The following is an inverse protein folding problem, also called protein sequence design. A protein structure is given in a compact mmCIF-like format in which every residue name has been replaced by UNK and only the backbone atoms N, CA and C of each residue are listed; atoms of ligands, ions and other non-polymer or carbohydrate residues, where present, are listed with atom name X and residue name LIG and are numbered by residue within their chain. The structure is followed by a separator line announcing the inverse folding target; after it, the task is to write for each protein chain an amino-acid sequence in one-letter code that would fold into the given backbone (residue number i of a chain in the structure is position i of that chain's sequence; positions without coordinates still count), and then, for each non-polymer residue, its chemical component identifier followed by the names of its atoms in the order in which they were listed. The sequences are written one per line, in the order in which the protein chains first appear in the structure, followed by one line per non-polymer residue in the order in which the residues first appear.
data_IF_169944212748
#
_entry.id   IF_169944212748
#
_cell.length_a   1.000
_cell.length_b   1.000
_cell.length_c   1.000
_cell.angle_alpha   90.00
_cell.angle_beta   90.00
_cell.angle_gamma   90.00
#
_symmetry.space_group_name_H-M   'P 1'
#
loop_
_entity.id
_entity.type
_entity.pdbx_description
1 polymer ?
#
# COMPACT_ATOMS: atom_id res chain seq x y z
N UNK A 1 64.54 -5.39 -42.21
CA UNK A 1 63.75 -6.81 -41.55
C UNK A 1 61.97 -7.29 -41.66
N UNK A 2 61.40 -7.84 -42.86
CA UNK A 2 60.20 -7.47 -43.13
C UNK A 2 59.32 -8.61 -41.86
N UNK A 3 58.36 -7.62 -41.71
CA UNK A 3 57.25 -8.51 -40.68
C UNK A 3 56.14 -8.82 -41.55
N UNK A 4 55.74 -10.39 -41.51
CA UNK A 4 54.85 -11.01 -42.37
C UNK A 4 53.25 -10.47 -41.85
N UNK A 5 52.31 -9.92 -42.56
CA UNK A 5 50.70 -10.15 -41.88
C UNK A 5 50.55 -11.56 -41.75
N UNK A 6 49.79 -12.22 -40.33
CA UNK A 6 49.28 -13.11 -40.39
C UNK A 6 47.58 -12.88 -40.63
N UNK A 7 47.46 -13.40 -41.26
CA UNK A 7 45.46 -13.89 -42.09
C UNK A 7 45.21 -14.56 -41.27
N UNK A 8 43.67 -14.01 -40.97
CA UNK A 8 42.61 -14.67 -40.01
C UNK A 8 42.03 -15.47 -40.61
N UNK A 9 41.41 -16.64 -40.26
CA UNK A 9 40.02 -17.46 -40.95
C UNK A 9 38.83 -16.99 -40.69
N UNK A 10 38.39 -16.56 -41.90
CA UNK A 10 36.83 -15.89 -41.73
C UNK A 10 35.67 -17.12 -41.22
N UNK A 11 34.63 -16.38 -40.48
CA UNK A 11 33.78 -16.80 -39.60
C UNK A 11 33.03 -17.44 -40.55
N UNK A 12 32.04 -18.83 -40.33
CA UNK A 12 30.95 -19.42 -41.36
C UNK A 12 29.61 -18.60 -40.75
N UNK A 13 28.74 -17.90 -42.22
CA UNK A 13 27.79 -17.44 -42.33
C UNK A 13 26.88 -18.21 -41.27
N UNK A 14 26.18 -18.36 -40.27
CA UNK A 14 25.12 -18.67 -39.92
C UNK A 14 23.94 -18.67 -40.61
N UNK A 15 23.08 -19.63 -41.66
CA UNK A 15 21.88 -19.27 -41.98
C UNK A 15 20.69 -19.50 -41.30
N UNK A 16 19.76 -18.50 -41.42
CA UNK A 16 18.65 -18.49 -40.48
C UNK A 16 18.01 -20.29 -40.73
N UNK A 17 17.16 -20.48 -40.03
CA UNK A 17 16.34 -22.04 -39.92
C UNK A 17 14.94 -21.36 -40.37
N UNK A 18 14.55 -22.26 -41.35
CA UNK A 18 13.25 -22.14 -42.30
C UNK A 18 12.13 -22.68 -41.01
N UNK A 19 11.23 -21.65 -40.95
CA UNK A 19 10.10 -21.51 -39.96
C UNK A 19 8.91 -22.44 -41.02
N UNK A 20 9.21 -23.45 -40.34
CA UNK A 20 7.80 -24.31 -40.49
C UNK A 20 6.34 -23.96 -40.56
N UNK A 21 5.63 -23.21 -40.90
CA UNK A 21 4.63 -22.40 -40.88
C UNK A 21 3.40 -23.84 -39.99
N UNK A 22 2.84 -23.72 -39.27
CA UNK A 22 1.87 -24.58 -38.46
C UNK A 22 1.13 -23.45 -37.44
N UNK A 23 0.15 -23.16 -38.66
CA UNK A 23 -0.78 -22.13 -37.85
C UNK A 23 -2.10 -23.06 -38.08
N UNK A 24 -2.92 -22.89 -37.15
CA UNK A 24 -4.71 -23.52 -37.65
C UNK A 24 -4.46 -25.01 -36.45
N UNK A 25 -4.27 -24.56 -35.38
CA UNK A 25 -4.93 -25.46 -33.82
C UNK A 25 -5.26 -24.87 -32.46
N UNK A 26 -4.96 -23.30 -32.44
CA UNK A 26 -5.36 -23.30 -31.10
C UNK A 26 -6.60 -22.30 -31.08
N UNK A 27 -8.08 -22.55 -31.19
CA UNK A 27 -9.45 -22.60 -31.06
C UNK A 27 -9.68 -22.83 -30.01
N UNK A 28 -10.36 -23.76 -29.70
CA UNK A 28 -10.96 -24.76 -28.91
C UNK A 28 -11.01 -24.75 -27.19
N UNK A 29 -9.59 -23.83 -26.56
CA UNK A 29 -9.29 -24.11 -25.43
C UNK A 29 -9.93 -22.68 -24.34
N UNK A 30 -10.58 -21.57 -25.47
CA UNK A 30 -10.41 -20.65 -24.55
C UNK A 30 -11.97 -19.92 -24.42
N UNK A 31 -12.90 -21.35 -25.02
CA UNK A 31 -14.19 -21.04 -24.35
C UNK A 31 -14.64 -21.71 -23.35
N UNK A 32 -13.79 -22.99 -22.97
CA UNK A 32 -14.08 -23.62 -21.11
C UNK A 32 -13.77 -22.76 -20.28
N UNK A 33 -12.59 -21.74 -20.92
CA UNK A 33 -12.15 -20.91 -19.42
C UNK A 33 -13.20 -19.99 -19.03
N UNK A 34 -13.72 -19.39 -19.85
CA UNK A 34 -14.86 -18.35 -19.79
C UNK A 34 -16.20 -18.79 -19.23
N UNK A 35 -16.59 -20.05 -19.78
CA UNK A 35 -17.53 -20.62 -18.87
C UNK A 35 -17.17 -20.84 -17.39
N UNK A 36 -16.31 -21.44 -17.24
CA UNK A 36 -15.42 -21.62 -15.66
C UNK A 36 -15.52 -20.58 -15.24
N UNK A 37 -14.40 -19.22 -15.30
CA UNK A 37 -15.24 -17.82 -14.92
C UNK A 37 -16.64 -17.91 -14.12
N UNK A 38 -17.45 -17.88 -15.30
CA UNK A 38 -18.73 -17.27 -15.37
C UNK A 38 -19.79 -17.91 -14.17
N UNK A 39 -19.21 -19.22 -14.28
CA UNK A 39 -19.78 -19.72 -13.08
C UNK A 39 -19.42 -19.20 -11.47
N UNK A 40 -18.06 -19.74 -11.28
CA UNK A 40 -17.38 -19.65 -9.98
C UNK A 40 -17.71 -17.85 -9.60
N UNK A 41 -18.14 -16.64 -10.48
CA UNK A 41 -18.55 -15.89 -10.23
C UNK A 41 -20.65 -15.96 -9.95
N UNK A 42 -21.38 -16.51 -9.89
CA UNK A 42 -22.12 -17.25 -9.90
C UNK A 42 -22.33 -17.72 -8.29
N UNK A 43 -21.60 -18.31 -8.43
CA UNK A 43 -21.12 -19.29 -7.06
C UNK A 43 -20.99 -18.24 -6.30
N UNK A 44 -19.26 -17.44 -6.22
CA UNK A 44 -19.67 -15.95 -5.50
C UNK A 44 -20.49 -15.29 -4.69
N UNK A 45 -21.98 -15.22 -5.53
CA UNK A 45 -22.74 -13.95 -5.53
C UNK A 45 -24.13 -14.79 -4.45
N UNK A 46 -23.41 -15.93 -5.15
CA UNK A 46 -24.46 -17.01 -4.46
C UNK A 46 -24.37 -17.32 -2.56
N UNK A 47 -23.27 -17.50 -2.41
CA UNK A 47 -22.38 -17.18 -1.44
C UNK A 47 -22.71 -16.07 -0.65
N UNK A 48 -22.30 -15.07 -0.92
CA UNK A 48 -22.20 -13.55 -0.42
C UNK A 48 -23.57 -13.61 -0.28
N UNK A 49 -24.88 -13.57 -1.02
CA UNK A 49 -26.83 -13.47 0.01
C UNK A 49 -26.57 -14.49 0.99
N UNK A 50 -26.58 -15.87 0.72
CA UNK A 50 -26.73 -16.73 2.41
C UNK A 50 -25.68 -16.26 3.41
N UNK A 51 -24.76 -15.56 3.42
CA UNK A 51 -23.82 -14.86 4.12
C UNK A 51 -24.34 -13.60 4.65
N UNK A 52 -25.49 -13.05 4.12
CA UNK A 52 -26.16 -11.97 4.09
C UNK A 52 -27.53 -12.11 4.86
N UNK A 53 -28.30 -13.38 4.70
CA UNK A 53 -29.28 -13.77 5.15
C UNK A 53 -28.58 -14.49 6.62
N UNK A 54 -28.27 -14.73 6.91
CA UNK A 54 -27.79 -15.74 8.55
C UNK A 54 -27.14 -14.35 9.05
N UNK A 55 -26.22 -13.51 8.53
CA UNK A 55 -25.99 -12.33 9.42
C UNK A 55 -27.58 -11.76 9.79
N UNK A 56 -28.66 -11.63 8.77
CA UNK A 56 -29.98 -10.96 8.97
C UNK A 56 -30.93 -11.53 10.24
N UNK A 57 -30.91 -13.45 10.13
CA UNK A 57 -31.39 -14.07 11.11
C UNK A 57 -30.78 -13.90 12.61
N UNK A 58 -29.55 -13.70 12.60
CA UNK A 58 -28.54 -14.10 14.08
C UNK A 58 -28.45 -12.22 14.51
N UNK A 59 -29.25 -11.45 14.29
CA UNK A 59 -29.35 -10.22 14.73
C UNK A 59 -30.81 -10.49 16.07
N UNK A 60 -30.70 -10.75 16.83
CA UNK A 60 -31.55 -10.89 18.53
C UNK A 60 -32.14 -9.45 18.27
N UNK A 61 -33.79 -9.35 18.01
CA UNK A 61 -34.15 -8.46 18.06
C UNK A 61 -33.82 -6.87 19.70
N UNK A 62 -33.57 -6.03 19.52
CA UNK A 62 -33.53 -5.56 21.01
C UNK A 62 -34.71 -5.42 21.84
N UNK A 63 -34.64 -5.79 22.53
CA UNK A 63 -35.51 -6.44 23.96
C UNK A 63 -35.51 -5.24 24.32
N UNK A 64 -36.92 -4.40 24.26
CA UNK A 64 -37.14 -3.45 25.23
C UNK A 64 -36.96 -3.39 26.57
N UNK A 65 -35.70 -2.93 27.06
CA UNK A 65 -35.80 -2.54 28.21
C UNK A 65 -36.86 -2.08 29.34
N UNK A 66 -37.55 -2.63 30.38
CA UNK A 66 -38.68 -1.85 31.03
C UNK A 66 -38.31 -1.29 31.48
N UNK A 67 -38.65 0.29 32.04
CA UNK A 67 -38.47 1.23 32.59
C UNK A 67 -38.52 0.85 34.17
N UNK A 68 -37.71 0.82 35.03
CA UNK A 68 -37.51 0.42 36.37
C UNK A 68 -37.19 1.72 37.28
N UNK A 69 -38.74 2.02 38.11
CA UNK A 69 -38.23 3.33 38.47
C UNK A 69 -37.50 2.43 39.81
N UNK A 70 -36.40 3.09 40.50
CA UNK A 70 -36.26 3.45 42.10
C UNK A 70 -35.71 4.58 42.43
N UNK A 71 -36.67 5.10 43.06
CA UNK A 71 -36.44 5.65 44.85
C UNK A 71 -34.72 6.45 45.27
N UNK A 72 -35.27 7.88 45.63
CA UNK A 72 -34.16 8.33 46.07
C UNK A 72 -33.40 7.48 47.41
N UNK A 73 -32.33 7.07 47.98
CA UNK A 73 -31.79 7.60 49.71
C UNK A 73 -30.53 8.48 49.60
N UNK A 74 -30.93 9.36 50.31
CA UNK A 74 -29.69 9.57 50.74
C UNK A 74 -28.07 10.22 51.45
N UNK A 75 -27.08 10.29 50.96
CA UNK A 75 -26.28 10.17 51.98
C UNK A 75 -24.98 11.34 51.46
N UNK A 76 -25.10 12.39 52.90
CA UNK A 76 -24.70 13.52 53.35
C UNK A 76 -22.94 12.27 53.57
N UNK A 77 -22.10 13.68 53.35
CA UNK A 77 -20.60 13.78 53.98
C UNK A 77 -19.70 14.28 53.40
N UNK A 78 -19.50 16.13 53.94
CA UNK A 78 -18.46 16.74 54.75
C UNK A 78 -17.01 16.04 53.96
N UNK A 79 -15.99 16.61 53.68
CA UNK A 79 -15.64 18.07 53.57
C UNK A 79 -14.32 18.95 52.92
N UNK A 80 -13.91 19.70 52.00
CA UNK A 80 -13.37 20.87 52.73
C UNK A 80 -11.83 20.91 52.29
N UNK A 81 -11.12 21.48 51.13
CA UNK A 81 -10.04 22.21 51.52
C UNK A 81 -10.16 23.88 50.84
N UNK A 82 -9.61 24.53 51.25
CA UNK A 82 -9.78 25.92 50.83
C UNK A 82 -8.34 26.35 50.04
N UNK A 83 -8.27 27.59 49.45
CA UNK A 83 -7.20 28.42 49.12
C UNK A 83 -6.75 27.64 47.37
N UNK A 84 -6.70 28.68 46.57
CA UNK A 84 -5.65 30.04 46.60
C UNK A 84 -6.43 30.89 45.85
N UNK A 85 -6.58 32.27 46.33
CA UNK A 85 -6.94 33.70 45.47
C UNK A 85 -5.52 34.34 44.71
N UNK A 86 -5.41 34.67 43.34
CA UNK A 86 -4.79 35.47 43.26
C UNK A 86 -3.71 35.72 41.92
N UNK A 87 -3.87 36.19 40.75
CA UNK A 87 -3.46 36.72 40.00
C UNK A 87 -4.30 37.36 38.69
N UNK A 88 -5.09 38.61 38.89
CA UNK A 88 -5.47 39.46 37.85
C UNK A 88 -4.24 40.01 37.09
N UNK A 89 -4.09 39.72 36.24
CA UNK A 89 -2.87 40.60 35.42
C UNK A 89 -3.53 41.00 33.71
N UNK A 90 -4.70 41.47 33.50
CA UNK A 90 -4.75 42.33 32.03
C UNK A 90 -4.26 43.14 32.00
N UNK A 91 -2.89 42.33 30.99
CA UNK A 91 -2.75 43.02 29.94
C UNK A 91 -3.32 42.79 28.45
N UNK A 92 -3.99 43.98 27.69
CA UNK A 92 -4.41 44.08 27.14
C UNK A 92 -3.44 44.73 26.21
N UNK A 93 -3.29 43.53 25.36
CA UNK A 93 -2.04 43.48 23.92
C UNK A 93 -3.11 43.80 22.86
N UNK A 94 -3.62 44.94 22.59
CA UNK A 94 -4.52 45.40 21.19
C UNK A 94 -3.60 45.03 20.22
N UNK A 95 -3.01 43.64 19.63
CA UNK A 95 -2.25 43.22 18.73
C UNK A 95 -3.39 43.21 17.82
N UNK A 96 -3.21 44.05 16.67
CA UNK A 96 -3.97 44.34 15.54
C UNK A 96 -4.85 43.16 14.44
N UNK A 97 -6.15 42.73 15.04
CA UNK A 97 -6.75 41.75 14.64
C UNK A 97 -6.42 41.75 12.91
N UNK A 98 -5.35 41.35 12.27
CA UNK A 98 -5.10 41.09 11.03
C UNK A 98 -6.69 40.63 10.67
N UNK A 99 -8.02 41.16 10.04
CA UNK A 99 -8.86 40.59 9.09
C UNK A 99 -8.23 39.86 7.90
N UNK A 100 -7.68 38.65 8.23
CA UNK A 100 -7.60 37.51 7.25
C UNK A 100 -8.71 37.84 6.24
N UNK A 101 -9.12 38.67 5.30
CA UNK A 101 -10.09 38.19 4.72
C UNK A 101 -10.99 37.15 4.69
N UNK A 102 -12.38 36.66 4.98
CA UNK A 102 -12.97 35.97 4.94
C UNK A 102 -13.63 35.59 3.43
N UNK A 103 -12.56 35.63 2.90
CA UNK A 103 -13.07 35.35 0.96
C UNK A 103 -13.50 34.03 1.38
N UNK A 104 -14.71 33.37 0.55
CA UNK A 104 -15.69 32.67 0.69
C UNK A 104 -15.27 31.84 -0.51
N UNK A 105 -13.93 31.27 -0.45
CA UNK A 105 -13.00 30.00 -0.69
C UNK A 105 -13.88 29.45 -0.71
N UNK A 106 -15.13 28.53 -1.65
CA UNK A 106 -15.55 27.63 -1.71
C UNK A 106 -15.05 26.53 -1.47
N UNK A 107 -13.70 25.52 -0.38
CA UNK A 107 -12.99 24.28 -0.53
C UNK A 107 -13.53 23.44 -1.61
N UNK A 108 -13.19 23.45 -2.76
CA UNK A 108 -13.90 22.12 -3.91
C UNK A 108 -13.31 20.87 -2.87
N UNK A 109 -14.35 20.14 -2.80
CA UNK A 109 -14.42 18.58 -2.33
C UNK A 109 -12.95 18.01 -2.59
N UNK A 110 -12.01 17.73 -1.75
CA UNK A 110 -10.81 16.70 -1.85
C UNK A 110 -10.79 15.57 -2.67
N UNK A 111 -12.08 15.07 -3.11
CA UNK A 111 -12.16 13.69 -4.14
C UNK A 111 -13.21 14.25 -5.19
N UNK A 112 -12.80 15.20 -5.29
CA UNK A 112 -13.30 15.77 -6.72
C UNK A 112 -12.57 15.22 -8.15
N UNK A 113 -11.96 14.91 -7.98
CA UNK A 113 -10.96 13.89 -9.00
C UNK A 113 -10.93 12.46 -9.25
N UNK A 114 -11.60 11.94 -8.19
CA UNK A 114 -11.81 10.50 -7.90
C UNK A 114 -13.10 10.18 -9.12
N UNK A 115 -12.74 9.25 -10.16
CA UNK A 115 -13.64 8.55 -10.82
C UNK A 115 -14.90 8.30 -10.05
N UNK A 116 -16.14 8.31 -10.33
CA UNK A 116 -17.40 7.90 -10.06
C UNK A 116 -17.22 5.83 -9.78
N UNK A 117 -17.08 5.22 -10.23
CA UNK A 117 -16.59 3.88 -10.61
C UNK A 117 -15.75 3.45 -9.82
N UNK A 118 -14.62 4.23 -9.24
CA UNK A 118 -13.90 4.31 -7.78
C UNK A 118 -14.32 4.46 -6.78
N UNK A 119 -15.30 5.62 -6.78
CA UNK A 119 -16.27 6.00 -5.41
C UNK A 119 -16.72 4.63 -5.07
N UNK A 120 -17.84 4.39 -5.86
CA UNK A 120 -18.44 3.26 -6.15
C UNK A 120 -17.89 1.83 -5.58
N UNK A 121 -16.50 1.34 -5.72
CA UNK A 121 -15.80 0.30 -5.28
C UNK A 121 -14.94 0.79 -3.82
N UNK A 122 -14.84 1.98 -3.42
CA UNK A 122 -14.64 2.24 -1.49
C UNK A 122 -16.30 1.69 -1.33
N UNK A 123 -17.46 2.05 -1.61
CA UNK A 123 -18.83 1.91 -0.79
C UNK A 123 -18.91 0.96 -0.68
N UNK A 124 -18.49 0.06 -1.78
CA UNK A 124 -18.91 -1.48 -1.72
C UNK A 124 -18.34 -2.67 -1.00
N UNK A 125 -16.98 -1.42 -0.39
CA UNK A 125 -16.06 -2.18 0.94
C UNK A 125 -14.87 -2.82 -0.31
N UNK A 126 -14.65 -2.72 -1.80
CA UNK A 126 -13.86 -3.56 -2.13
C UNK A 126 -12.65 -2.91 -2.22
N UNK A 127 -11.15 -3.59 -1.86
CA UNK A 127 -10.19 -2.99 -1.45
C UNK A 127 -9.39 -2.18 -2.76
N UNK A 128 -9.31 -0.89 -2.80
CA UNK A 128 -8.82 0.18 -3.48
C UNK A 128 -7.48 0.49 -3.85
N UNK A 129 -6.14 -0.03 -4.10
CA UNK A 129 -4.98 0.78 -4.19
C UNK A 129 -4.86 2.39 -3.86
N UNK A 130 -4.05 2.65 -3.37
CA UNK A 130 -4.45 4.35 -2.99
C UNK A 130 -3.46 5.39 -4.07
N UNK A 131 -2.71 4.74 -5.20
CA UNK A 131 -2.16 5.01 -6.00
C UNK A 131 -3.12 5.69 -7.00
N UNK A 132 -4.08 5.08 -7.16
CA UNK A 132 -5.16 5.63 -7.94
C UNK A 132 -6.60 6.56 -7.75
N UNK A 133 -5.65 7.10 -6.51
CA UNK A 133 -6.72 7.81 -5.87
C UNK A 133 -6.34 9.49 -5.64
N UNK A 134 -4.70 9.34 -5.82
CA UNK A 134 -3.99 10.63 -6.15
C UNK A 134 -4.57 11.19 -7.45
N UNK A 135 -4.49 12.78 -7.53
CA UNK A 135 -4.19 13.41 -8.40
C UNK A 135 -3.36 13.41 -9.12
N UNK A 136 -3.15 13.17 -11.00
CA UNK A 136 -2.61 12.63 -11.89
C UNK A 136 -1.17 14.17 -11.75
N UNK A 137 0.06 14.28 -11.43
CA UNK A 137 1.23 15.00 -11.65
C UNK A 137 0.25 16.52 -12.71
N UNK A 138 0.46 17.48 -12.43
CA UNK A 138 -0.04 18.36 -13.05
C UNK A 138 0.58 18.72 -14.19
N UNK A 139 2.07 18.35 -14.34
CA UNK A 139 2.92 18.23 -15.18
C UNK A 139 2.51 16.77 -16.39
N UNK A 140 2.03 15.75 -16.13
CA UNK A 140 1.51 14.99 -16.51
C UNK A 140 0.45 15.01 -17.52
N UNK A 141 -0.64 16.04 -16.59
CA UNK A 141 -2.37 16.24 -17.27
C UNK A 141 -1.63 17.60 -18.25
N UNK A 142 -0.54 17.99 -18.66
CA UNK A 142 -0.17 19.25 -19.37
C UNK A 142 0.35 18.50 -20.52
N UNK A 143 0.86 17.26 -20.56
CA UNK A 143 1.49 15.97 -21.35
C UNK A 143 0.49 15.15 -22.16
N UNK A 144 -0.64 14.97 -21.48
CA UNK A 144 -1.85 14.18 -22.42
C UNK A 144 -2.22 14.99 -23.68
N UNK A 145 -1.99 16.69 -23.35
CA UNK A 145 -2.73 17.01 -24.57
C UNK A 145 -1.85 17.18 -25.95
N UNK A 146 -1.17 16.55 -26.04
CA UNK A 146 -0.16 16.61 -27.43
C UNK A 146 -0.67 15.61 -28.03
N UNK A 147 -1.22 16.19 -29.47
CA UNK A 147 -1.45 15.44 -30.27
C UNK A 147 -0.61 14.30 -30.72
N UNK A 148 -0.14 13.37 -30.43
CA UNK A 148 0.61 12.48 -30.68
C UNK A 148 -0.34 11.26 -30.81
N UNK A 149 0.02 10.60 -31.80
CA UNK A 149 -0.39 9.21 -32.35
C UNK A 149 -1.15 8.21 -31.19
N UNK A 150 -2.25 7.80 -31.66
CA UNK A 150 -3.16 6.82 -30.49
C UNK A 150 -2.82 5.23 -30.36
N UNK A 151 -1.91 5.04 -31.01
CA UNK A 151 -0.89 3.85 -31.14
C UNK A 151 -0.66 3.82 -29.87
N UNK A 152 0.48 5.21 -29.32
CA UNK A 152 2.04 5.03 -28.01
C UNK A 152 1.00 5.54 -27.02
N UNK A 153 -0.22 6.48 -27.69
CA UNK A 153 -0.58 6.64 -25.77
C UNK A 153 -1.42 5.56 -24.82
N UNK A 154 -1.54 4.14 -25.77
CA UNK A 154 -2.33 2.95 -25.64
C UNK A 154 -0.97 2.57 -24.84
N UNK A 155 0.14 2.60 -25.22
CA UNK A 155 1.29 2.18 -24.60
C UNK A 155 2.00 2.61 -23.12
N UNK A 156 1.62 4.01 -23.26
CA UNK A 156 1.97 4.77 -22.46
C UNK A 156 1.47 4.38 -21.14
N UNK A 157 -0.32 4.28 -21.26
CA UNK A 157 -1.08 4.19 -20.06
C UNK A 157 -0.83 3.07 -19.18
N UNK A 158 -0.42 1.66 -20.02
CA UNK A 158 0.13 0.73 -19.34
C UNK A 158 1.49 0.66 -18.39
N UNK A 159 2.19 1.56 -18.36
CA UNK A 159 3.55 1.64 -18.06
C UNK A 159 3.50 2.39 -16.77
N UNK A 160 2.10 3.27 -16.46
CA UNK A 160 1.95 3.90 -14.91
C UNK A 160 1.36 2.81 -14.30
N UNK A 161 1.78 1.61 -14.04
CA UNK A 161 1.76 0.38 -12.92
C UNK A 161 3.18 1.07 -12.19
N UNK A 162 2.36 1.46 -10.77
CA UNK A 162 3.03 0.89 -9.68
C UNK A 162 4.02 1.96 -9.24
N UNK A 163 4.04 3.15 -9.07
CA UNK A 163 4.85 4.30 -8.64
C UNK A 163 4.45 3.67 -6.65
N UNK A 164 5.40 3.33 -6.32
CA UNK A 164 5.94 3.01 -5.08
C UNK A 164 5.08 4.36 -3.99
N UNK A 165 4.26 4.39 -3.60
CA UNK A 165 3.73 5.68 -2.66
C UNK A 165 4.24 5.81 -1.57
N UNK A 166 5.42 6.95 -1.67
CA UNK A 166 5.98 7.94 -0.61
C UNK A 166 4.66 7.82 0.75
N UNK A 167 5.29 7.91 1.82
CA UNK A 167 4.30 8.05 3.19
C UNK A 167 3.51 9.71 3.54
N UNK A 168 3.53 10.33 3.05
CA UNK A 168 3.14 11.70 2.39
C UNK A 168 2.12 11.22 1.43
N UNK A 169 2.36 10.63 0.60
CA UNK A 169 1.13 10.32 -0.55
C UNK A 169 0.15 9.36 -0.12
N UNK A 170 0.70 8.15 0.65
CA UNK A 170 -0.23 7.40 1.58
C UNK A 170 -1.32 8.14 2.24
N UNK A 171 -1.03 9.31 3.11
CA UNK A 171 -1.54 9.99 3.51
C UNK A 171 -2.41 11.23 3.18
N UNK A 172 -2.13 11.67 1.90
CA UNK A 172 -2.69 12.59 0.94
C UNK A 172 -4.15 11.29 0.54
N UNK A 173 -3.53 10.24 -0.01
CA UNK A 173 -4.69 9.07 -0.42
C UNK A 173 -5.43 8.94 0.52
N UNK A 174 -5.01 8.21 1.92
CA UNK A 174 -5.62 7.82 3.21
C UNK A 174 -7.20 9.07 3.54
N UNK A 175 -6.60 10.36 3.17
CA UNK A 175 -7.99 11.32 3.37
C UNK A 175 -8.84 11.37 2.56
N UNK A 176 -8.14 11.40 1.11
CA UNK A 176 -9.68 11.47 0.04
C UNK A 176 -10.01 9.83 0.20
N UNK A 177 -9.31 8.73 0.84
CA UNK A 177 -10.39 7.56 1.20
C UNK A 177 -11.05 7.58 1.78
N UNK A 178 -10.60 8.35 3.08
CA UNK A 178 -11.86 8.61 4.33
C UNK A 178 -12.59 9.42 4.07
N UNK A 179 -12.50 10.71 3.33
CA UNK A 179 -13.62 11.37 3.15
C UNK A 179 -14.53 10.56 2.29
N UNK A 180 -14.54 9.94 1.30
CA UNK A 180 -15.01 9.41 0.50
C UNK A 180 -16.23 8.46 1.12
N UNK A 181 -15.44 7.79 1.91
CA UNK A 181 -16.08 6.32 2.86
C UNK A 181 -16.95 7.28 3.55
N UNK A 182 -16.70 8.07 4.28
CA UNK A 182 -17.52 8.74 5.46
C UNK A 182 -18.95 9.32 4.82
N UNK A 183 -19.09 9.44 3.18
CA UNK A 183 -20.03 10.47 2.46
C UNK A 183 -21.31 9.13 2.85
N UNK A 184 -20.78 8.02 3.33
CA UNK A 184 -21.90 7.15 3.19
C UNK A 184 -22.00 6.18 4.78
N UNK A 185 -20.87 6.21 5.23
CA UNK A 185 -20.71 5.02 6.32
C UNK A 185 -20.32 6.34 7.61
N UNK A 186 -21.12 7.43 8.01
CA UNK A 186 -20.70 8.19 9.01
C UNK A 186 -20.54 7.30 10.63
N UNK A 187 -20.25 6.31 10.68
CA UNK A 187 -20.35 4.98 11.82
C UNK A 187 -18.74 4.31 11.73
N UNK A 188 -18.27 4.62 10.64
CA UNK A 188 -16.79 4.15 10.48
C UNK A 188 -15.56 4.94 10.62
N UNK A 189 -16.19 6.11 11.08
CA UNK A 189 -15.17 7.16 11.82
C UNK A 189 -14.34 7.03 13.15
N UNK A 190 -14.49 6.36 14.12
CA UNK A 190 -14.20 6.23 15.01
C UNK A 190 -12.56 4.88 14.63
N UNK A 191 -13.06 4.12 13.95
CA UNK A 191 -12.40 2.85 13.62
C UNK A 191 -11.03 3.01 12.58
N UNK A 192 -11.47 4.57 11.76
CA UNK A 192 -10.70 4.73 10.88
C UNK A 192 -9.08 5.86 11.78
N UNK A 193 -9.49 6.38 12.63
CA UNK A 193 -8.81 7.03 13.19
C UNK A 193 -7.42 5.77 13.88
N UNK A 194 -7.97 4.80 14.44
CA UNK A 194 -7.21 3.92 15.54
C UNK A 194 -6.63 3.48 14.44
N UNK A 195 -6.75 2.78 13.16
CA UNK A 195 -6.27 2.53 12.02
C UNK A 195 -5.05 3.37 11.20
N UNK A 196 -5.59 4.70 11.28
CA UNK A 196 -4.26 5.68 10.61
C UNK A 196 -3.49 6.02 11.91
N UNK A 197 -3.10 5.81 13.12
CA UNK A 197 -2.91 5.74 14.24
C UNK A 197 -1.59 5.08 14.46
N UNK A 198 -2.30 3.76 13.85
CA UNK A 198 -1.07 2.17 14.13
C UNK A 198 -0.04 2.56 12.40
N UNK A 199 -0.90 3.02 11.54
CA UNK A 199 -0.03 3.12 9.92
C UNK A 199 0.95 4.17 10.52
N UNK A 200 0.83 5.11 11.31
CA UNK A 200 1.69 6.36 11.74
C UNK A 200 2.98 5.73 12.69
N UNK A 201 2.39 4.73 13.42
CA UNK A 201 3.36 4.07 14.51
C UNK A 201 3.89 3.08 13.86
N UNK A 202 4.15 2.56 12.49
CA UNK A 202 4.28 1.44 12.22
C UNK A 202 5.54 2.19 10.94
N UNK A 203 5.28 3.85 10.48
CA UNK A 203 6.12 4.70 9.85
C UNK A 203 6.83 4.65 10.44
N UNK A 204 6.84 5.26 11.79
CA UNK A 204 7.90 5.98 12.85
C UNK A 204 8.73 5.16 13.10
N UNK A 205 7.84 3.68 13.79
CA UNK A 205 8.87 2.38 13.79
C UNK A 205 9.98 1.92 12.47
N UNK A 206 9.63 2.67 11.53
CA UNK A 206 10.73 2.31 10.38
C UNK A 206 9.62 0.54 9.81
N UNK A 207 8.70 0.42 9.87
CA UNK A 207 7.98 -1.46 9.44
C UNK A 207 7.81 -0.81 8.12
N UNK A 208 7.23 -2.31 8.28
CA UNK A 208 6.31 -2.34 6.80
C UNK A 208 5.20 -1.90 6.45
N UNK A 209 4.56 -0.37 6.78
CA UNK A 209 3.40 0.26 6.98
C UNK A 209 2.69 -0.04 5.49
N UNK A 210 3.29 0.07 4.72
CA UNK A 210 2.65 -0.35 2.85
C UNK A 210 1.58 -1.59 2.87
N UNK A 211 2.56 -2.83 3.41
CA UNK A 211 1.67 -4.15 3.57
C UNK A 211 0.80 -3.97 4.41
N UNK A 212 1.14 -3.27 5.97
CA UNK A 212 0.10 -3.95 6.81
C UNK A 212 -1.06 -3.08 6.46
N UNK A 213 -1.20 -1.40 6.05
CA UNK A 213 -2.04 -1.06 5.37
C UNK A 213 -3.19 -1.99 4.39
N UNK A 214 -2.53 -2.36 3.89
CA UNK A 214 -3.15 -2.99 2.46
C UNK A 214 -3.85 -4.01 2.77
N UNK A 215 -2.64 -4.87 3.42
CA UNK A 215 -3.61 -6.68 3.92
C UNK A 215 -4.63 -6.01 5.18
N UNK A 216 -4.76 -5.22 5.83
CA UNK A 216 -5.58 -4.91 6.37
C UNK A 216 -6.91 -4.41 5.97
N UNK A 217 -6.79 -3.52 5.10
CA UNK A 217 -8.02 -3.20 3.97
C UNK A 217 -8.31 -3.95 3.17
N UNK A 218 -7.64 -5.19 2.89
CA UNK A 218 -8.31 -6.69 2.51
C UNK A 218 -9.02 -7.44 3.57
N UNK A 219 -8.54 -7.05 4.68
CA UNK A 219 -9.46 -8.47 5.72
C UNK A 219 -10.64 -7.81 5.72
N UNK A 220 -10.98 -6.05 6.01
CA UNK A 220 -11.67 -5.38 5.90
C UNK A 220 -12.91 -5.90 4.68
N UNK A 221 -11.80 -5.56 3.48
CA UNK A 221 -12.59 -5.94 2.64
C UNK A 221 -13.82 -7.52 2.19
N UNK A 222 -13.04 -8.39 2.55
CA UNK A 222 -13.26 -9.91 3.10
C UNK A 222 -14.12 -9.98 4.08
N UNK A 223 -14.66 -8.94 4.42
CA UNK A 223 -15.34 -8.96 6.17
C UNK A 223 -14.89 -9.65 7.35
N UNK A 224 -13.63 -10.07 6.92
CA UNK A 224 -12.86 -10.68 7.92
C UNK A 224 -12.62 -9.95 9.64
N UNK A 225 -12.86 -8.47 9.11
CA UNK A 225 -12.70 -7.53 10.36
C UNK A 225 -13.28 -6.22 10.15
N UNK A 226 -13.56 -5.59 11.17
CA UNK A 226 -14.14 -4.12 11.46
C UNK A 226 -13.35 -2.88 11.63
N UNK A 227 -13.52 -1.88 10.79
CA UNK A 227 -12.71 -0.75 11.41
C UNK A 227 -12.31 -0.44 12.77
N UNK A 228 -10.86 -0.42 12.67
CA UNK A 228 -10.90 -0.21 14.34
C UNK A 228 -9.91 -0.95 15.14
N UNK A 229 -10.44 -3.23 14.85
CA UNK A 229 -9.83 -3.60 15.37
C UNK A 229 -8.34 -3.76 15.55
N UNK A 230 -7.68 -4.07 16.42
CA UNK A 230 -6.33 -4.70 16.20
C UNK A 230 -6.04 -5.92 15.66
N UNK A 231 -5.05 -6.08 15.10
CA UNK A 231 -4.33 -7.30 14.42
C UNK A 231 -3.12 -7.11 15.30
N UNK A 232 -3.02 -7.59 16.21
CA UNK A 232 -1.54 -7.94 16.63
C UNK A 232 -0.24 -8.71 15.95
N UNK A 233 -0.76 -9.71 15.29
CA UNK A 233 0.08 -10.72 14.73
C UNK A 233 0.47 -9.89 13.67
N UNK A 234 -0.35 -9.22 12.50
CA UNK A 234 -0.30 -8.52 11.25
C UNK A 234 0.29 -7.33 11.91
N UNK A 235 0.41 -6.54 12.67
CA UNK A 235 1.36 -5.47 13.43
C UNK A 235 2.66 -5.92 13.31
N UNK A 236 2.54 -6.96 14.43
CA UNK A 236 4.27 -7.30 14.88
C UNK A 236 4.59 -8.03 13.72
N UNK A 237 3.99 -8.90 12.80
CA UNK A 237 5.08 -9.42 11.57
C UNK A 237 5.44 -8.18 10.61
N UNK A 238 4.36 -7.44 10.46
CA UNK A 238 5.26 -5.94 9.87
C UNK A 238 6.05 -5.16 10.67
N UNK A 239 5.90 -5.07 11.61
CA UNK A 239 6.78 -4.21 12.13
C UNK A 239 8.25 -4.92 12.43
N UNK A 240 8.61 -6.05 12.42
CA UNK A 240 9.57 -6.68 11.80
C UNK A 240 10.35 -6.82 10.61
N UNK A 241 9.87 -6.95 9.96
CA UNK A 241 10.18 -6.49 7.94
C UNK A 241 10.73 -5.27 8.24
N UNK A 242 11.51 -5.46 7.37
CA UNK A 242 12.33 -4.06 7.29
C UNK A 242 11.58 -3.83 5.89
N UNK A 243 11.43 -2.46 6.15
CA UNK A 243 10.62 -1.45 4.70
C UNK A 243 11.18 -1.09 3.57
N UNK A 244 11.54 -2.93 2.69
CA UNK A 244 12.18 -3.24 1.85
C UNK A 244 11.04 -3.16 0.99
N UNK A 245 11.35 -2.31 -0.17
CA UNK A 245 10.93 -1.72 -1.36
C UNK A 245 9.97 -2.81 -2.10
N UNK A 246 9.42 -3.82 -2.03
CA UNK A 246 9.25 -4.65 -2.56
C UNK A 246 8.37 -6.19 -2.35
N UNK A 247 6.69 -5.16 -2.60
CA UNK A 247 5.66 -5.80 -2.39
C UNK A 247 4.90 -5.68 -3.92
N UNK A 248 5.96 -5.82 -4.54
CA UNK A 248 5.06 -6.55 -6.38
C UNK A 248 6.32 -7.11 -6.39
N UNK A 249 5.23 -8.66 -6.93
CA UNK A 249 5.15 -9.58 -7.54
C UNK A 249 6.01 -9.84 -8.77
N UNK A 250 7.30 -9.21 -8.93
CA UNK A 250 8.03 -10.32 -9.59
C UNK A 250 8.68 -10.91 -9.03
N UNK A 251 8.24 -11.91 -8.62
CA UNK A 251 8.75 -13.51 -8.62
C UNK A 251 9.89 -13.48 -9.70
N UNK A 252 11.36 -12.54 -9.41
CA UNK A 252 12.31 -13.03 -9.65
C UNK A 252 12.88 -14.40 -9.18
N UNK A 253 12.66 -15.61 -9.06
CA UNK A 253 13.10 -16.69 -8.69
C UNK A 253 14.27 -16.85 -8.65
N UNK A 254 15.50 -16.64 -7.94
CA UNK A 254 16.48 -17.44 -7.87
C UNK A 254 16.86 -17.99 -8.67
N UNK A 255 17.25 -18.10 -9.96
CA UNK A 255 17.52 -18.72 -10.88
C UNK A 255 18.58 -19.67 -10.21
N UNK A 256 17.96 -20.62 -9.62
CA UNK A 256 19.10 -21.71 -9.49
C UNK A 256 19.66 -22.43 -10.52
N UNK A 257 20.70 -21.91 -10.76
CA UNK A 257 22.09 -22.28 -12.22
C UNK A 257 22.91 -22.99 -10.97
N UNK A 258 22.42 -23.57 -11.07
CA UNK A 258 23.52 -25.18 -10.79
C UNK A 258 24.16 -25.62 -12.50
N UNK A 259 25.56 -25.06 -12.06
CA UNK A 259 26.13 -25.21 -12.70
C UNK A 259 26.70 -24.49 -14.02
N UNK A 260 27.60 -23.47 -14.23
CA UNK A 260 28.50 -22.43 -14.74
C UNK A 260 29.86 -21.98 -14.29
N UNK A 261 30.68 -22.49 -14.51
CA UNK A 261 31.75 -22.36 -14.94
C UNK A 261 32.58 -21.00 -14.93
N UNK A 262 33.51 -20.80 -13.59
CA UNK A 262 34.99 -20.19 -13.61
C UNK A 262 34.73 -19.21 -14.92
N UNK A 263 34.39 -18.14 -14.64
CA UNK A 263 34.92 -17.25 -15.83
C UNK A 263 35.49 -15.91 -14.79
N UNK A 264 36.69 -15.74 -15.08
CA UNK A 264 37.39 -15.09 -14.17
C UNK A 264 37.29 -13.43 -14.58
N UNK A 265 36.18 -12.65 -14.21
CA UNK A 265 35.68 -11.37 -14.49
C UNK A 265 36.10 -10.64 -13.15
N UNK A 266 36.99 -9.76 -13.30
CA UNK A 266 37.32 -8.71 -12.55
C UNK A 266 36.28 -8.09 -11.61
N UNK A 267 37.23 -8.68 -10.03
CA UNK A 267 35.83 -8.19 -9.01
C UNK A 267 36.43 -6.27 -8.81
N UNK A 268 35.55 -5.67 -9.55
CA UNK A 268 35.70 -4.67 -9.74
C UNK A 268 34.38 -4.08 -9.46
N UNK A 269 34.42 -3.55 -7.35
CA UNK A 269 33.49 -2.92 -6.43
C UNK A 269 32.10 -2.83 -6.85
N UNK A 270 31.66 -3.60 -6.42
CA UNK A 270 29.94 -3.47 -6.23
C UNK A 270 29.86 -3.88 -4.42
N UNK A 271 29.71 -2.53 -4.20
CA UNK A 271 30.46 -1.89 -2.78
C UNK A 271 29.21 -2.90 -1.74
N UNK A 272 29.08 -4.02 -1.67
CA UNK A 272 28.16 -5.03 -0.45
C UNK A 272 28.86 -5.20 0.64
N UNK A 273 28.14 -5.67 1.98
CA UNK A 273 28.56 -6.14 3.21
C UNK A 273 28.97 -7.90 3.13
N UNK A 274 29.89 -7.98 3.92
CA UNK A 274 30.36 -9.22 3.91
C UNK A 274 29.41 -10.69 5.16
N UNK A 275 28.55 -11.20 4.89
CA UNK A 275 27.22 -11.83 5.09
C UNK A 275 28.16 -12.83 6.55
N UNK A 276 28.97 -13.45 5.87
CA UNK A 276 29.95 -14.18 6.89
C UNK A 276 30.12 -13.55 8.15
N UNK A 277 31.12 -12.23 8.22
CA UNK A 277 31.14 -11.14 9.16
C UNK A 277 30.02 -10.59 9.84
N UNK A 278 29.07 -10.42 8.80
CA UNK A 278 27.44 -10.00 9.83
C UNK A 278 27.29 -11.04 10.86
N UNK A 279 27.21 -12.75 10.43
CA UNK A 279 26.64 -13.83 10.97
C UNK A 279 27.55 -14.23 11.99
N UNK A 280 28.76 -14.10 11.92
CA UNK A 280 29.52 -15.10 13.05
C UNK A 280 30.78 -13.87 13.27
N UNK A 281 30.54 -12.54 13.30
CA UNK A 281 31.50 -11.75 13.79
C UNK A 281 32.70 -11.61 13.43
N UNK A 282 33.47 -12.40 12.46
CA UNK A 282 34.74 -12.42 11.98
C UNK A 282 34.36 -13.33 10.22
N UNK A 283 35.40 -13.00 9.27
CA UNK A 283 35.21 -13.31 8.32
C UNK A 283 36.74 -14.21 7.80
N UNK A 284 36.77 -15.01 7.38
CA UNK A 284 37.71 -16.66 7.62
C UNK A 284 38.43 -15.94 6.12
N UNK A 285 37.86 -15.13 5.29
CA UNK A 285 39.01 -15.23 3.99
C UNK A 285 39.72 -13.45 4.06
N UNK A 286 40.85 -13.79 3.84
CA UNK A 286 41.95 -12.87 4.40
C UNK A 286 42.33 -11.95 3.20
N UNK A 287 41.52 -11.87 1.91
CA UNK A 287 41.14 -10.82 1.72
C UNK A 287 39.60 -10.41 0.88
N UNK A 288 39.07 -10.07 2.02
CA UNK A 288 37.80 -10.29 1.84
C UNK A 288 37.08 -8.62 0.76
N UNK A 289 36.58 -9.03 -0.37
CA UNK A 289 36.69 -8.05 -0.99
C UNK A 289 34.98 -6.86 -0.89
N UNK A 290 34.13 -7.38 0.65
CA UNK A 290 32.81 -6.87 1.11
C UNK A 290 33.55 -6.23 1.95
N UNK A 291 32.69 -5.19 2.59
CA UNK A 291 32.94 -4.46 3.86
C UNK A 291 32.74 -5.00 5.19
N UNK A 292 33.56 -5.02 6.49
CA UNK A 292 33.32 -5.97 7.67
C UNK A 292 32.36 -4.99 8.16
N UNK A 293 31.05 -4.52 8.27
CA UNK A 293 30.37 -3.97 8.70
C UNK A 293 28.84 -4.43 9.20
N UNK A 294 29.15 -4.54 10.83
CA UNK A 294 27.76 -4.69 11.28
C UNK A 294 26.47 -4.00 10.73
N UNK A 295 25.52 -4.72 10.05
CA UNK A 295 24.35 -4.56 9.60
C UNK A 295 23.03 -4.05 10.42
N UNK A 296 23.46 -4.48 11.98
CA UNK A 296 22.25 -3.99 13.37
C UNK A 296 22.74 -3.02 13.61
N UNK A 297 23.99 -2.71 13.85
CA UNK A 297 24.49 -1.77 15.06
C UNK A 297 25.47 -0.79 14.04
N UNK A 298 25.60 -0.88 12.66
CA UNK A 298 26.54 0.03 12.29
C UNK A 298 28.05 0.14 12.83
N UNK A 299 28.45 -1.26 13.06
CA UNK A 299 29.92 -1.52 13.00
C UNK A 299 30.05 -1.26 14.86
#
# INVERSE_FOLDING_TARGET
MSKRPTKRPGRPSKQPPKRFRDEEAEGEDEMGVKESLTQLLAEQKALRKEIAEIRAAKTPAPEASPAGSTTATGGKSNSGMAGHSGHSGEQSNTGGTQAWATGNQKMLPIDLHVPKTIKEKIWSGVAVRFAILLPADPKEMLEEDSDEDDEDKKKKKKKKEKKLLTFTEWVKAWNIYTTILQDRAKEVHRGLGAHFARVCTLHELQGNWRDYDYRYRLAIAAGERAWGDSDADLFATTRLEPATQTHDGGKKKPQGGAGGKTGSGNPSKVGGFCFQFNEQGSCSRPNCGFKHFCSQCGG
#
